data_IF_470653449439
#
_entry.id   IF_470653449439
#
_cell.length_a   1.000
_cell.length_b   1.000
_cell.length_c   1.000
_cell.angle_alpha   90.00
_cell.angle_beta   90.00
_cell.angle_gamma   90.00
#
_symmetry.space_group_name_H-M   'P 1'
#
loop_
_entity.id
_entity.type
_entity.pdbx_description
1 polymer ?
#
# COMPACT_ATOMS: atom_id res chain seq x y z
N UNK A 1 -73.32 3.23 -47.24
CA UNK A 1 -72.47 2.47 -46.43
C UNK A 1 -71.65 1.31 -46.93
N UNK A 2 -70.28 1.78 -46.95
CA UNK A 2 -69.36 0.32 -46.90
C UNK A 2 -68.30 0.83 -46.37
N UNK A 3 -68.08 0.74 -45.06
CA UNK A 3 -66.94 1.50 -44.16
C UNK A 3 -65.86 0.22 -44.71
N UNK A 4 -64.84 1.23 -45.86
CA UNK A 4 -63.26 0.96 -46.25
C UNK A 4 -62.27 0.66 -45.16
N UNK A 5 -62.31 -0.58 -44.15
CA UNK A 5 -61.89 -0.85 -43.12
C UNK A 5 -60.58 -0.92 -43.68
N UNK A 6 -59.53 -0.28 -43.93
CA UNK A 6 -57.89 -0.24 -44.13
C UNK A 6 -57.33 -1.43 -42.98
N UNK A 7 -57.47 -2.65 -43.49
CA UNK A 7 -56.64 -3.52 -42.29
C UNK A 7 -54.93 -3.03 -42.52
N UNK A 8 -54.58 -1.68 -41.56
CA UNK A 8 -53.54 -1.19 -41.27
C UNK A 8 -52.71 -2.37 -40.38
N UNK A 9 -52.02 -2.98 -40.98
CA UNK A 9 -50.74 -4.22 -40.65
C UNK A 9 -49.97 -3.29 -39.75
N UNK A 10 -50.28 -3.68 -38.33
CA UNK A 10 -49.65 -2.80 -37.22
C UNK A 10 -47.89 -3.48 -37.50
N UNK A 11 -47.04 -2.59 -37.65
CA UNK A 11 -45.48 -2.92 -37.52
C UNK A 11 -45.01 -3.50 -36.00
N UNK A 12 -44.32 -4.90 -36.15
CA UNK A 12 -44.43 -5.95 -35.27
C UNK A 12 -43.75 -4.97 -34.12
N UNK A 13 -43.10 -4.06 -34.15
CA UNK A 13 -42.59 -3.32 -33.34
C UNK A 13 -43.31 -2.76 -32.58
N UNK A 14 -44.33 -2.38 -32.65
CA UNK A 14 -45.81 -1.87 -31.94
C UNK A 14 -46.14 -3.05 -31.19
N UNK A 15 -46.28 -3.71 -31.80
CA UNK A 15 -47.33 -5.09 -31.21
C UNK A 15 -46.52 -5.47 -29.87
N UNK A 16 -45.11 -5.96 -30.03
CA UNK A 16 -44.51 -5.99 -28.96
C UNK A 16 -44.02 -4.77 -27.95
N UNK A 17 -43.91 -3.81 -28.60
CA UNK A 17 -44.23 -2.85 -27.36
C UNK A 17 -45.43 -2.59 -26.56
N UNK A 18 -46.47 -2.69 -27.03
CA UNK A 18 -48.13 -3.04 -26.59
C UNK A 18 -48.04 -4.17 -25.88
N UNK A 19 -47.41 -5.53 -26.15
CA UNK A 19 -47.27 -6.64 -25.61
C UNK A 19 -46.20 -6.16 -24.12
N UNK A 20 -45.52 -5.83 -24.03
CA UNK A 20 -44.18 -5.25 -22.90
C UNK A 20 -45.12 -4.20 -22.15
N UNK A 21 -46.14 -3.56 -22.19
CA UNK A 21 -46.74 -2.52 -21.70
C UNK A 21 -48.07 -2.97 -20.90
N UNK A 22 -47.89 -4.18 -21.33
CA UNK A 22 -49.49 -4.84 -20.85
C UNK A 22 -48.70 -5.80 -19.83
N UNK A 23 -47.54 -6.39 -19.79
CA UNK A 23 -46.86 -7.24 -19.00
C UNK A 23 -46.25 -6.10 -17.84
N UNK A 24 -46.30 -5.27 -18.00
CA UNK A 24 -45.62 -4.06 -17.17
C UNK A 24 -44.55 -3.77 -16.77
N UNK A 25 -43.91 -4.44 -18.09
CA UNK A 25 -42.31 -3.81 -18.53
C UNK A 25 -41.94 -3.11 -19.39
N UNK A 26 -42.66 -2.04 -19.28
CA UNK A 26 -42.83 -0.61 -20.58
C UNK A 26 -41.40 0.17 -20.22
N UNK A 27 -40.65 -0.41 -19.84
CA UNK A 27 -38.96 -0.11 -19.97
C UNK A 27 -38.25 -1.04 -20.78
N UNK A 28 -38.19 -2.06 -21.37
CA UNK A 28 -37.83 -3.21 -22.47
C UNK A 28 -37.77 -2.47 -23.73
N UNK A 29 -36.21 -2.58 -24.12
CA UNK A 29 -35.86 -2.07 -25.24
C UNK A 29 -36.81 -2.69 -26.60
N UNK A 30 -37.55 -2.37 -27.39
CA UNK A 30 -38.70 -3.07 -28.83
C UNK A 30 -37.64 -3.18 -29.83
N UNK A 31 -36.18 -2.71 -30.07
CA UNK A 31 -35.30 -2.64 -30.85
C UNK A 31 -33.94 -2.64 -30.71
N UNK A 32 -33.20 -3.58 -31.05
CA UNK A 32 -31.90 -3.33 -31.34
C UNK A 32 -31.16 -2.35 -31.89
N UNK A 33 -30.84 -1.42 -31.24
CA UNK A 33 -29.92 0.04 -31.53
C UNK A 33 -28.51 -0.61 -31.70
N UNK A 34 -28.17 -0.10 -33.33
CA UNK A 34 -26.30 -0.18 -33.40
C UNK A 34 -25.78 0.57 -32.79
N UNK A 35 -25.34 0.22 -31.56
CA UNK A 35 -24.74 1.10 -30.60
C UNK A 35 -24.19 0.17 -29.35
N UNK A 36 -23.24 0.91 -29.06
CA UNK A 36 -22.25 -0.40 -28.62
C UNK A 36 -22.92 -0.66 -26.66
N UNK A 37 -23.22 -1.92 -26.97
CA UNK A 37 -23.68 -2.10 -25.39
C UNK A 37 -22.50 -2.38 -24.41
N UNK A 38 -22.03 -1.59 -23.66
CA UNK A 38 -21.49 -1.87 -22.41
C UNK A 38 -21.54 -2.76 -21.38
N UNK A 39 -21.24 -3.96 -21.78
CA UNK A 39 -21.65 -5.06 -20.23
C UNK A 39 -21.67 -4.34 -18.82
N UNK A 40 -22.57 -4.06 -17.93
CA UNK A 40 -22.15 -3.60 -16.98
C UNK A 40 -21.89 -4.34 -16.17
N UNK A 41 -20.76 -4.51 -15.49
CA UNK A 41 -19.67 -4.89 -14.55
C UNK A 41 -20.12 -4.41 -13.01
N UNK A 42 -20.89 -4.81 -12.35
CA UNK A 42 -20.73 -4.07 -11.16
C UNK A 42 -19.63 -5.30 -10.02
N UNK A 43 -18.71 -4.11 -9.42
CA UNK A 43 -17.74 -4.47 -8.79
C UNK A 43 -18.15 -3.87 -7.28
N UNK A 44 -18.04 -4.86 -6.25
CA UNK A 44 -18.17 -4.34 -5.18
C UNK A 44 -16.60 -3.42 -4.34
N UNK A 45 -16.84 -3.41 -3.12
CA UNK A 45 -16.11 -2.90 -2.36
C UNK A 45 -14.43 -3.88 -2.23
N UNK A 46 -13.48 -3.09 -2.25
CA UNK A 46 -11.91 -4.19 -1.80
C UNK A 46 -11.60 -4.77 -3.50
N UNK A 47 -12.90 -4.94 -4.58
CA UNK A 47 -12.93 -5.55 -5.46
C UNK A 47 -11.12 -4.46 -7.06
N UNK A 48 -10.45 -5.18 -7.39
CA UNK A 48 -9.36 -4.67 -8.17
C UNK A 48 -10.22 -4.93 -9.39
N UNK A 49 -10.08 -4.35 -10.83
CA UNK A 49 -9.81 -4.25 -11.68
C UNK A 49 -9.19 -3.65 -12.50
N UNK A 50 -8.82 -3.75 -14.10
CA UNK A 50 -8.71 -2.92 -14.96
C UNK A 50 -9.42 -2.25 -15.97
N UNK A 51 -9.60 -1.33 -16.51
CA UNK A 51 -10.54 -0.36 -17.44
C UNK A 51 -10.12 0.38 -18.08
N UNK A 52 -9.96 0.64 -19.47
CA UNK A 52 -9.24 1.33 -19.97
C UNK A 52 -7.54 2.11 -20.03
N UNK A 53 -7.02 0.66 -19.41
CA UNK A 53 -5.83 0.61 -18.81
C UNK A 53 -5.25 1.15 -18.12
N UNK A 54 -6.47 1.26 -16.97
CA UNK A 54 -6.39 1.55 -15.24
C UNK A 54 -6.45 0.79 -14.30
N UNK A 55 -5.75 0.68 -13.09
CA UNK A 55 -6.85 -0.05 -11.93
C UNK A 55 -7.49 0.46 -11.16
N UNK A 56 -8.60 -0.02 -11.19
CA UNK A 56 -9.36 0.73 -10.26
C UNK A 56 -9.95 0.35 -8.87
N UNK A 57 -10.51 0.73 -7.99
CA UNK A 57 -11.06 -0.21 -6.70
C UNK A 57 -12.10 0.69 -5.77
N UNK A 58 -12.79 0.42 -5.75
CA UNK A 58 -14.11 0.85 -4.62
C UNK A 58 -13.31 0.98 -3.19
N UNK A 59 -13.70 1.73 -2.84
CA UNK A 59 -13.30 2.26 -1.27
C UNK A 59 -13.88 3.09 -0.61
N UNK A 60 -14.89 3.22 0.27
CA UNK A 60 -16.04 3.96 0.92
C UNK A 60 -17.38 4.16 -0.10
N UNK A 61 -17.36 3.57 -0.65
CA UNK A 61 -18.30 3.75 -1.74
C UNK A 61 -17.88 4.17 -3.19
N UNK A 62 -16.38 4.91 -3.06
CA UNK A 62 -16.11 5.39 -4.32
C UNK A 62 -15.44 5.17 -5.43
N UNK A 63 -15.61 5.12 -6.52
CA UNK A 63 -14.32 4.18 -7.73
C UNK A 63 -13.57 5.49 -7.57
N UNK A 64 -11.78 4.83 -7.12
CA UNK A 64 -10.89 5.24 -6.89
C UNK A 64 -9.83 4.81 -8.00
N UNK A 65 -9.44 5.46 -8.82
CA UNK A 65 -7.50 5.12 -9.51
C UNK A 65 -6.30 4.71 -8.49
N UNK A 66 -6.14 3.08 -8.82
CA UNK A 66 -5.18 2.71 -7.79
C UNK A 66 -4.09 3.40 -8.40
N UNK A 67 -3.26 4.37 -8.15
CA UNK A 67 -1.78 5.20 -9.08
C UNK A 67 -0.67 4.68 -8.28
N UNK A 68 0.25 4.50 -8.67
CA UNK A 68 1.69 4.42 -8.30
C UNK A 68 2.15 5.43 -6.87
N UNK A 69 1.32 6.59 -6.86
CA UNK A 69 1.21 7.64 -5.88
C UNK A 69 0.18 6.65 -4.58
N UNK A 70 -0.35 6.54 -4.25
CA UNK A 70 -1.13 5.39 -3.38
C UNK A 70 -0.43 4.72 -2.34
N UNK A 71 0.48 4.05 -2.85
CA UNK A 71 1.46 3.55 -2.34
C UNK A 71 2.70 4.91 -1.03
N UNK A 72 2.72 5.82 -1.65
CA UNK A 72 3.22 7.04 -1.04
C UNK A 72 2.25 7.68 -0.07
N UNK A 73 1.12 7.88 -0.51
CA UNK A 73 -0.26 8.44 0.56
C UNK A 73 0.09 7.74 2.24
N UNK A 74 0.09 5.92 1.81
CA UNK A 74 -0.19 5.28 2.61
C UNK A 74 1.08 5.74 3.92
N UNK A 75 2.29 6.03 3.44
CA UNK A 75 3.40 6.37 3.60
C UNK A 75 3.31 8.08 4.59
N UNK A 76 2.43 8.33 3.98
CA UNK A 76 2.33 9.94 4.25
C UNK A 76 1.86 10.19 5.33
N UNK A 77 2.75 11.10 6.55
CA UNK A 77 1.87 11.94 8.19
C UNK A 77 0.60 11.98 7.34
N UNK A 78 -0.84 11.80 7.70
CA UNK A 78 -2.01 11.92 8.21
C UNK A 78 -2.24 13.38 8.99
N UNK A 79 -3.06 14.06 8.44
CA UNK A 79 -3.26 15.37 8.98
C UNK A 79 -3.84 15.04 10.31
N UNK A 80 -4.88 14.09 10.62
CA UNK A 80 -5.35 13.49 11.95
C UNK A 80 -4.55 12.40 12.42
N UNK A 81 -4.32 12.41 13.97
CA UNK A 81 -4.16 11.07 14.59
C UNK A 81 -5.13 9.71 14.47
N UNK A 82 -4.50 8.69 14.18
CA UNK A 82 -5.52 7.54 13.94
C UNK A 82 -6.25 7.18 15.40
N UNK A 83 -5.17 7.42 16.48
CA UNK A 83 -5.34 6.37 17.89
C UNK A 83 -6.19 7.75 18.42
N UNK A 84 -6.49 8.97 18.17
CA UNK A 84 -7.20 9.85 18.83
C UNK A 84 -7.80 10.86 17.75
N UNK A 85 -7.67 10.94 16.73
CA UNK A 85 -8.61 11.88 15.75
C UNK A 85 -8.19 13.62 15.90
N UNK A 86 -7.34 14.06 16.68
CA UNK A 86 -7.31 14.99 16.67
C UNK A 86 -5.72 15.74 15.79
N UNK A 87 -6.00 16.38 15.33
CA UNK A 87 -5.21 17.35 14.09
C UNK A 87 -3.66 17.24 14.58
N UNK A 88 -2.58 16.95 14.32
CA UNK A 88 -1.25 16.35 14.28
C UNK A 88 -0.64 17.70 13.84
N UNK A 89 -0.31 18.92 14.17
CA UNK A 89 0.17 20.29 14.27
C UNK A 89 1.42 20.21 15.02
N UNK A 90 1.68 19.49 16.00
CA UNK A 90 3.09 20.01 16.78
C UNK A 90 4.21 19.63 15.98
N UNK A 91 5.42 20.48 16.18
CA UNK A 91 6.70 20.21 14.75
C UNK A 91 7.42 18.87 15.42
N UNK A 92 7.04 18.20 16.10
CA UNK A 92 7.32 16.74 16.34
C UNK A 92 6.44 15.72 16.00
N UNK A 93 5.01 15.98 15.90
CA UNK A 93 4.40 14.83 15.56
C UNK A 93 4.64 13.58 14.48
N UNK A 94 5.65 14.51 13.04
CA UNK A 94 5.71 13.89 11.97
C UNK A 94 6.69 12.50 11.93
N UNK A 95 7.68 13.24 12.97
CA UNK A 95 8.22 12.12 13.88
C UNK A 95 8.25 11.02 14.52
N UNK A 96 7.22 11.54 15.54
CA UNK A 96 6.69 10.21 16.24
C UNK A 96 6.06 9.94 15.59
N UNK A 97 4.83 10.43 14.33
CA UNK A 97 4.08 9.34 13.75
C UNK A 97 4.72 8.35 12.64
N UNK A 98 6.05 8.54 12.36
CA UNK A 98 6.97 7.89 11.62
C UNK A 98 7.61 6.72 11.99
N UNK A 99 8.15 7.33 13.62
CA UNK A 99 8.40 5.79 14.61
C UNK A 99 7.35 4.83 15.07
N UNK A 100 6.16 5.75 15.72
CA UNK A 100 5.18 4.64 16.41
C UNK A 100 3.75 4.61 16.01
N UNK A 101 3.48 5.44 14.71
CA UNK A 101 1.98 5.39 14.14
C UNK A 101 1.23 6.26 15.22
N UNK A 102 2.00 7.05 16.05
CA UNK A 102 1.06 8.25 16.78
C UNK A 102 1.52 9.44 16.88
N UNK A 103 0.63 10.56 17.51
CA UNK A 103 1.09 11.79 17.62
C UNK A 103 2.05 11.76 18.96
N UNK A 104 2.08 12.77 19.53
CA UNK A 104 3.09 13.43 20.14
C UNK A 104 2.37 12.91 21.74
N UNK A 105 1.44 13.37 21.67
CA UNK A 105 0.28 13.67 23.29
C UNK A 105 -0.11 11.88 23.08
N UNK A 106 -0.19 11.27 22.33
CA UNK A 106 -0.81 9.60 22.59
C UNK A 106 0.32 8.85 22.74
N UNK A 107 1.79 9.54 22.62
CA UNK A 107 3.07 8.18 22.73
C UNK A 107 3.20 8.99 24.24
N UNK A 108 3.45 10.20 24.53
CA UNK A 108 3.23 10.83 26.16
C UNK A 108 2.45 9.91 27.21
N UNK A 109 0.89 9.68 26.66
CA UNK A 109 -0.17 9.60 27.28
C UNK A 109 0.71 8.16 27.46
N UNK A 110 0.99 6.95 26.88
CA UNK A 110 1.68 5.78 26.73
C UNK A 110 2.77 5.52 27.61
N UNK A 111 3.51 6.66 27.64
CA UNK A 111 4.63 6.76 28.32
C UNK A 111 4.64 7.13 29.88
N UNK A 112 3.89 7.42 30.13
CA UNK A 112 2.85 8.46 31.68
C UNK A 112 2.43 7.31 32.17
N UNK A 113 1.41 6.76 31.41
CA UNK A 113 1.19 5.11 32.50
C UNK A 113 2.01 4.37 32.56
N UNK A 114 3.12 4.35 31.47
CA UNK A 114 4.17 2.97 32.11
C UNK A 114 4.70 3.18 33.67
N UNK A 115 5.03 4.93 33.18
CA UNK A 115 5.96 5.30 34.51
C UNK A 115 4.99 4.97 35.67
N UNK A 116 3.73 5.77 35.68
CA UNK A 116 3.26 5.59 36.96
C UNK A 116 2.64 3.36 37.40
N UNK A 117 2.94 2.45 36.10
CA UNK A 117 2.57 1.59 36.73
C UNK A 117 3.98 0.99 37.44
N UNK A 118 5.33 1.92 37.42
CA UNK A 118 6.61 1.53 37.37
C UNK A 118 7.19 0.42 37.16
N UNK A 119 6.85 0.30 35.89
CA UNK A 119 7.35 -0.92 34.85
C UNK A 119 8.16 -0.25 33.92
N UNK A 120 8.46 1.17 34.20
CA UNK A 120 9.75 2.02 33.40
C UNK A 120 11.22 1.13 32.80
N UNK A 121 11.45 0.84 34.04
CA UNK A 121 12.73 0.29 34.02
C UNK A 121 12.87 -1.35 33.11
N UNK A 122 11.82 -1.68 32.84
CA UNK A 122 11.69 -3.01 31.97
C UNK A 122 11.42 -2.79 30.93
N UNK A 123 10.45 -1.44 30.67
CA UNK A 123 10.15 -1.12 29.48
C UNK A 123 11.49 -0.71 28.64
N UNK A 124 12.16 -0.29 29.80
CA UNK A 124 13.70 0.86 28.63
C UNK A 124 14.39 -0.59 28.38
N UNK A 125 14.75 -1.69 29.45
CA UNK A 125 15.42 -2.51 28.99
C UNK A 125 14.59 -3.52 28.03
N UNK A 126 13.50 -3.65 27.42
CA UNK A 126 12.83 -4.41 26.54
C UNK A 126 13.69 -3.60 25.14
N UNK A 127 12.90 -1.84 25.32
CA UNK A 127 13.01 -1.51 24.14
C UNK A 127 14.94 -1.67 24.10
N UNK A 128 15.78 -1.21 24.57
CA UNK A 128 17.25 -1.60 24.31
C UNK A 128 17.94 -2.75 23.75
N UNK A 129 17.25 -4.25 24.34
CA UNK A 129 17.36 -5.36 24.01
C UNK A 129 16.60 -5.57 22.47
N UNK A 130 15.76 -4.63 22.45
CA UNK A 130 14.81 -5.04 20.65
C UNK A 130 15.98 -3.95 19.48
N UNK A 131 16.20 -3.11 20.02
CA UNK A 131 17.26 -2.06 19.52
C UNK A 131 18.34 -2.48 18.84
N UNK A 132 18.91 -3.66 19.94
CA UNK A 132 20.45 -4.14 19.77
C UNK A 132 20.15 -5.31 18.78
N UNK A 133 18.85 -6.05 19.03
CA UNK A 133 18.25 -7.47 18.28
C UNK A 133 18.77 -6.95 16.78
N UNK A 134 17.65 -5.96 16.40
CA UNK A 134 17.98 -5.13 15.04
C UNK A 134 19.08 -4.91 13.99
N UNK A 135 20.06 -3.70 15.52
CA UNK A 135 21.23 -3.66 15.20
C UNK A 135 22.34 -5.12 14.43
N UNK A 136 22.11 -5.68 15.31
CA UNK A 136 22.58 -7.30 14.98
C UNK A 136 22.42 -7.51 13.46
N UNK A 137 21.03 -7.52 13.39
CA UNK A 137 20.15 -8.14 12.11
C UNK A 137 21.06 -6.95 10.61
N UNK A 138 20.51 -5.55 11.11
CA UNK A 138 21.00 -5.21 10.06
C UNK A 138 22.80 -5.48 9.96
N UNK A 139 23.42 -5.47 11.06
CA UNK A 139 24.84 -5.58 10.78
C UNK A 139 24.76 -7.33 9.86
N UNK A 140 24.32 -8.12 10.22
CA UNK A 140 24.43 -9.44 9.60
C UNK A 140 23.98 -9.00 7.94
N UNK A 141 22.97 -8.57 8.00
CA UNK A 141 23.13 -8.02 6.02
C UNK A 141 24.35 -6.88 5.55
N UNK A 142 24.38 -6.26 6.31
CA UNK A 142 25.55 -5.66 5.31
C UNK A 142 26.34 -5.76 5.29
N UNK A 143 27.30 -7.02 6.28
CA UNK A 143 28.21 -7.72 6.38
C UNK A 143 28.12 -8.93 5.02
N UNK A 144 26.99 -9.84 5.10
CA UNK A 144 26.68 -10.51 3.64
C UNK A 144 26.51 -9.17 2.19
N UNK A 145 26.01 -8.43 2.41
CA UNK A 145 25.78 -7.44 1.32
C UNK A 145 27.49 -7.09 0.86
N UNK A 146 28.16 -6.91 1.77
CA UNK A 146 29.72 -6.71 1.51
C UNK A 146 30.19 -8.00 1.32
N UNK A 147 30.18 -8.69 1.60
CA UNK A 147 30.84 -10.23 1.08
C UNK A 147 30.47 -10.44 -0.27
N UNK A 148 29.33 -10.22 -0.64
CA UNK A 148 28.97 -10.42 -1.84
C UNK A 148 29.12 -9.38 -3.58
N UNK A 149 28.99 -7.92 -2.73
CA UNK A 149 29.73 -7.68 -3.64
C UNK A 149 30.84 -7.60 -4.34
N UNK A 150 31.21 -8.11 -5.54
CA UNK A 150 32.22 -8.17 -6.80
C UNK A 150 32.74 -7.13 -7.24
N UNK A 151 33.71 -6.76 -7.53
CA UNK A 151 34.87 -5.68 -7.93
C UNK A 151 34.56 -5.20 -9.32
N UNK A 152 33.24 -5.10 -9.79
CA UNK A 152 32.92 -4.62 -10.94
C UNK A 152 33.31 -3.56 -11.74
N UNK A 153 34.07 -4.10 -12.90
CA UNK A 153 35.26 -2.88 -13.23
C UNK A 153 34.03 -1.78 -13.52
N UNK A 154 35.19 -0.66 -12.73
CA UNK A 154 34.42 0.87 -13.19
C UNK A 154 34.51 1.26 -14.35
N UNK A 155 33.71 1.84 -15.44
CA UNK A 155 34.58 2.70 -16.70
C UNK A 155 34.73 3.85 -16.32
N UNK A 156 35.65 4.89 -16.87
CA UNK A 156 35.96 6.03 -16.25
C UNK A 156 35.10 6.91 -17.42
N UNK A 157 35.00 8.20 -17.09
CA UNK A 157 34.44 8.98 -18.17
C UNK A 157 35.47 9.62 -19.72
N UNK A 158 36.66 9.37 -19.03
CA UNK A 158 37.47 8.73 -20.51
C UNK A 158 37.29 7.55 -21.54
N UNK A 159 36.31 6.74 -20.90
CA UNK A 159 36.28 5.32 -21.49
C UNK A 159 37.21 3.88 -21.37
N UNK A 160 37.74 4.35 -20.14
CA UNK A 160 38.61 3.13 -19.17
C UNK A 160 37.90 2.72 -18.41
N UNK A 161 38.58 0.98 -18.60
CA UNK A 161 37.88 -0.17 -17.89
C UNK A 161 39.02 -0.37 -16.76
N UNK A 162 38.70 0.59 -15.56
CA UNK A 162 39.66 -0.34 -14.37
C UNK A 162 39.04 -0.99 -13.72
N UNK A 163 40.08 -1.71 -13.50
CA UNK A 163 39.72 -3.41 -12.98
C UNK A 163 40.64 -2.76 -11.25
N UNK A 164 40.10 -2.50 -10.34
CA UNK A 164 40.23 -2.46 -8.76
C UNK A 164 40.79 -3.77 -8.15
N UNK A 165 41.70 -4.53 -8.54
CA UNK A 165 42.70 -5.95 -8.18
C UNK A 165 42.65 -5.96 -6.61
N UNK A 166 41.59 -6.43 -5.58
CA UNK A 166 41.64 -6.12 -3.91
C UNK A 166 40.16 -6.77 -3.70
N UNK A 167 40.05 -8.26 -3.39
CA UNK A 167 39.01 -8.24 -2.54
C UNK A 167 38.88 -8.55 -1.64
N UNK A 168 37.79 -8.50 -0.52
CA UNK A 168 37.47 -8.89 0.76
C UNK A 168 38.00 -10.64 1.18
N UNK A 169 38.59 -10.15 2.41
CA UNK A 169 38.94 -11.58 2.65
C UNK A 169 37.98 -12.14 3.59
N UNK A 170 37.57 -12.68 3.02
CA UNK A 170 35.92 -13.57 3.57
C UNK A 170 35.94 -14.59 4.61
N UNK A 171 37.11 -15.17 5.50
CA UNK A 171 37.61 -15.69 6.31
C UNK A 171 38.08 -14.42 7.41
N UNK A 172 38.46 -13.38 7.54
CA UNK A 172 38.43 -12.23 8.51
C UNK A 172 37.04 -11.44 8.24
N UNK A 173 36.30 -11.41 7.47
CA UNK A 173 35.18 -10.34 7.25
C UNK A 173 34.01 -11.35 8.09
N UNK A 174 34.34 -12.67 8.42
CA UNK A 174 33.50 -13.44 8.94
C UNK A 174 33.85 -13.77 11.01
N UNK A 175 35.26 -13.60 10.77
CA UNK A 175 35.74 -13.11 11.81
C UNK A 175 34.94 -12.11 12.58
N UNK A 176 35.20 -10.94 12.17
CA UNK A 176 34.90 -9.64 12.40
C UNK A 176 33.06 -9.94 12.55
N UNK A 177 32.57 -10.32 11.99
CA UNK A 177 31.30 -10.35 11.80
C UNK A 177 31.02 -11.24 13.37
N UNK A 178 31.83 -12.28 13.51
CA UNK A 178 31.81 -12.92 14.88
C UNK A 178 31.47 -12.47 16.18
N UNK A 179 32.63 -11.23 15.74
CA UNK A 179 33.44 -10.60 17.25
C UNK A 179 32.33 -9.43 17.23
N UNK A 180 31.39 -8.78 16.10
CA UNK A 180 30.45 -7.48 16.50
C UNK A 180 29.25 -8.08 17.23
N UNK A 181 28.99 -9.52 16.26
CA UNK A 181 27.95 -9.67 17.22
C UNK A 181 28.23 -10.39 18.65
N UNK A 182 29.56 -10.70 19.17
CA UNK A 182 29.13 -11.46 20.14
C UNK A 182 29.67 -9.54 21.40
N UNK A 183 30.06 -8.93 20.93
CA UNK A 183 29.87 -7.39 21.45
C UNK A 183 28.69 -6.73 21.50
N UNK A 184 27.85 -6.77 20.77
CA UNK A 184 26.66 -6.31 20.45
C UNK A 184 25.75 -7.22 21.34
N UNK A 185 25.82 -8.77 21.70
CA UNK A 185 25.38 -9.62 22.29
C UNK A 185 25.51 -8.53 23.91
N UNK A 186 26.93 -8.96 24.35
CA UNK A 186 27.36 -8.24 25.52
C UNK A 186 26.57 -7.12 25.96
N UNK A 187 26.24 -6.28 25.50
CA UNK A 187 25.35 -4.89 25.53
C UNK A 187 24.18 -5.09 26.23
N UNK A 188 23.73 -6.23 26.29
CA UNK A 188 22.01 -6.39 26.10
C UNK A 188 21.62 -6.40 27.73
N UNK A 189 21.20 -5.89 28.21
CA UNK A 189 21.04 -5.47 29.37
C UNK A 189 19.75 -6.88 29.93
N UNK A 190 20.52 -7.63 30.98
CA UNK A 190 19.16 -8.88 32.04
C UNK A 190 18.25 -7.84 32.77
#
# INVERSE_FOLDING_TARGET
MNDNILKKEFNKKDVERLRNLVKGKGNERTGQGVGYTKKQEFHKEGDIWEENGRTWTIKDGIKENITKLDKFKKSSVPLFCPSCGTIMNKQLDPHYFKAYGACLDCVKAKETKIKVSGEWDNHKKDIQNKEIDKLIEQYKDFMESKMSESNSSFVTESGEVEKWIGGINKERAKEALLEGIKYLESLKNK
#
